data_IF_800852408773
#
_entry.id   IF_800852408773
#
_cell.length_a   1.000
_cell.length_b   1.000
_cell.length_c   1.000
_cell.angle_alpha   90.00
_cell.angle_beta   90.00
_cell.angle_gamma   90.00
#
_symmetry.space_group_name_H-M   'P 1'
#
loop_
_entity.id
_entity.type
_entity.pdbx_description
1 polymer ?
#
# COMPACT_ATOMS: atom_id res chain seq x y z
N UNK A 1 6.39 -27.93 -28.58
CA UNK A 1 7.70 -26.96 -29.16
C UNK A 1 7.57 -25.69 -27.46
N UNK A 2 8.29 -25.78 -27.24
CA UNK A 2 8.64 -24.51 -25.63
C UNK A 2 7.82 -23.18 -26.01
N UNK A 3 6.94 -22.73 -25.59
CA UNK A 3 6.94 -20.88 -26.11
C UNK A 3 8.10 -20.09 -25.85
N UNK A 4 8.36 -20.01 -26.98
CA UNK A 4 9.34 -18.38 -26.70
C UNK A 4 8.96 -17.24 -25.75
N UNK A 5 9.65 -16.91 -24.56
CA UNK A 5 9.80 -15.38 -23.73
C UNK A 5 8.36 -14.64 -24.59
N UNK A 6 9.17 -14.21 -25.88
CA UNK A 6 8.25 -13.46 -26.48
C UNK A 6 6.10 -13.98 -26.42
N UNK A 7 6.35 -15.08 -26.59
CA UNK A 7 4.84 -15.21 -26.77
C UNK A 7 4.38 -15.61 -25.33
N UNK A 8 5.10 -15.84 -24.29
CA UNK A 8 4.55 -15.92 -23.08
C UNK A 8 4.24 -14.85 -22.33
N UNK A 9 4.98 -13.95 -22.98
CA UNK A 9 4.88 -12.51 -22.64
C UNK A 9 3.64 -11.59 -22.92
N UNK A 10 3.25 -12.27 -24.65
CA UNK A 10 1.86 -11.81 -24.77
C UNK A 10 1.11 -12.68 -24.37
N UNK A 11 1.03 -13.65 -24.60
CA UNK A 11 -0.24 -14.64 -23.45
C UNK A 11 -0.63 -14.04 -22.34
N UNK A 12 0.52 -13.46 -21.05
CA UNK A 12 0.18 -13.31 -20.04
C UNK A 12 -0.17 -11.65 -20.30
N UNK A 13 0.01 -10.69 -20.97
CA UNK A 13 -0.26 -9.09 -20.81
C UNK A 13 -1.88 -9.34 -21.22
N UNK A 14 -2.45 -10.38 -22.66
CA UNK A 14 -3.61 -10.83 -22.70
C UNK A 14 -4.35 -11.13 -21.11
N UNK A 15 -3.88 -12.36 -20.41
CA UNK A 15 -4.47 -12.79 -19.29
C UNK A 15 -4.47 -11.58 -18.37
N UNK A 16 -3.56 -10.51 -17.58
CA UNK A 16 -3.40 -9.61 -17.26
C UNK A 16 -4.12 -8.21 -17.54
N UNK A 17 -5.30 -8.30 -18.87
CA UNK A 17 -5.83 -7.28 -19.42
C UNK A 17 -6.59 -6.71 -17.92
N UNK A 18 -7.32 -7.43 -17.36
CA UNK A 18 -8.10 -6.57 -16.39
C UNK A 18 -7.24 -5.23 -15.47
N UNK A 19 -6.25 -5.80 -15.22
CA UNK A 19 -5.29 -4.71 -14.43
C UNK A 19 -4.75 -3.66 -14.81
N UNK A 20 -4.43 -3.99 -16.25
CA UNK A 20 -4.08 -2.73 -17.37
C UNK A 20 -4.97 -1.96 -17.43
N UNK A 21 -6.20 -2.60 -17.73
CA UNK A 21 -7.73 -1.96 -17.61
C UNK A 21 -7.88 -0.75 -16.25
N UNK A 22 -7.90 -1.54 -15.22
CA UNK A 22 -7.92 -0.59 -14.06
C UNK A 22 -6.95 0.67 -14.16
N UNK A 23 -5.48 0.36 -14.54
CA UNK A 23 -4.92 1.17 -14.44
C UNK A 23 -4.99 2.42 -15.57
N UNK A 24 -5.06 2.16 -16.44
CA UNK A 24 -5.66 2.98 -17.72
C UNK A 24 -6.91 3.68 -17.29
N UNK A 25 -8.00 3.34 -16.50
CA UNK A 25 -8.94 4.33 -16.93
C UNK A 25 -8.82 5.07 -15.28
N UNK A 26 -7.86 4.53 -14.32
CA UNK A 26 -7.97 5.50 -13.33
C UNK A 26 -6.88 6.60 -13.65
N UNK A 27 -6.16 6.50 -14.83
CA UNK A 27 -5.00 7.52 -15.39
C UNK A 27 -6.38 8.41 -16.27
N UNK A 28 -7.28 8.07 -16.88
CA UNK A 28 -8.25 8.88 -17.68
C UNK A 28 -8.90 9.58 -16.71
N UNK A 29 -9.64 8.98 -15.57
CA UNK A 29 -9.92 9.80 -14.52
C UNK A 29 -9.20 10.71 -13.65
N UNK A 30 -7.99 10.54 -13.78
CA UNK A 30 -6.91 11.44 -13.17
C UNK A 30 -6.78 12.45 -14.51
N UNK A 31 -6.89 12.06 -15.29
CA UNK A 31 -6.76 12.95 -16.85
C UNK A 31 -7.53 14.19 -16.63
N UNK A 32 -8.72 13.33 -16.62
CA UNK A 32 -10.34 14.34 -16.48
C UNK A 32 -10.25 15.08 -15.53
N UNK A 33 -9.99 14.51 -14.68
CA UNK A 33 -9.93 15.54 -12.91
C UNK A 33 -9.31 16.63 -13.56
N UNK A 34 -8.21 16.47 -13.70
CA UNK A 34 -6.99 17.67 -13.94
C UNK A 34 -7.66 19.37 -15.08
N UNK A 35 -8.69 18.07 -16.05
CA UNK A 35 -9.41 19.54 -16.79
C UNK A 35 -10.16 20.28 -16.37
N UNK A 36 -10.94 19.27 -15.21
CA UNK A 36 -12.18 19.89 -14.14
C UNK A 36 -11.80 20.55 -13.72
N UNK A 37 -10.50 20.72 -12.55
CA UNK A 37 -9.66 21.28 -11.47
C UNK A 37 -8.55 21.99 -11.86
N UNK A 38 -8.81 23.22 -12.95
CA UNK A 38 -7.38 23.90 -13.20
C UNK A 38 -6.34 24.26 -12.14
N UNK A 39 -6.61 24.10 -10.72
CA UNK A 39 -5.87 24.01 -9.68
C UNK A 39 -5.25 22.96 -9.18
N UNK A 40 -5.52 21.88 -10.32
CA UNK A 40 -4.58 20.33 -10.12
C UNK A 40 -3.01 20.92 -10.26
N UNK A 41 -1.90 20.44 -9.11
CA UNK A 41 -1.10 20.24 -9.97
C UNK A 41 -0.75 18.68 -10.68
N UNK A 42 -0.54 18.61 -11.72
CA UNK A 42 0.41 17.77 -12.39
C UNK A 42 1.79 17.47 -12.23
N UNK A 43 2.25 17.08 -11.59
CA UNK A 43 3.84 16.70 -11.74
C UNK A 43 4.43 16.95 -13.25
N UNK A 44 5.15 17.38 -13.72
CA UNK A 44 5.65 17.27 -14.94
C UNK A 44 5.93 16.38 -15.53
N UNK A 45 6.45 16.12 -16.65
CA UNK A 45 6.68 14.66 -17.43
C UNK A 45 8.04 14.02 -16.87
N UNK A 46 8.88 14.38 -16.28
CA UNK A 46 9.88 13.60 -15.32
C UNK A 46 8.80 12.88 -13.92
N UNK A 47 7.80 12.94 -13.70
CA UNK A 47 7.27 12.29 -12.15
C UNK A 47 6.66 11.10 -12.52
N UNK A 48 6.42 10.76 -13.65
CA UNK A 48 6.48 8.61 -14.27
C UNK A 48 7.67 8.59 -14.51
N UNK A 49 8.54 9.51 -14.63
CA UNK A 49 9.96 8.45 -14.63
C UNK A 49 10.65 8.05 -13.04
N UNK A 50 10.44 9.56 -12.32
CA UNK A 50 10.39 8.82 -11.26
C UNK A 50 9.94 7.64 -9.79
N UNK A 51 8.25 7.94 -10.29
CA UNK A 51 7.80 6.93 -9.90
C UNK A 51 8.31 5.79 -10.68
N UNK A 52 8.86 5.14 -11.65
CA UNK A 52 9.19 4.06 -12.09
C UNK A 52 10.36 3.81 -11.49
N UNK A 53 11.52 4.42 -11.34
CA UNK A 53 13.04 4.52 -10.76
C UNK A 53 12.48 4.36 -9.45
N UNK A 54 11.92 4.76 -8.75
CA UNK A 54 11.52 4.77 -6.83
C UNK A 54 10.82 3.32 -7.07
N UNK A 55 9.89 3.08 -7.87
CA UNK A 55 8.97 1.39 -7.88
C UNK A 55 10.57 0.37 -7.98
N UNK A 56 11.23 0.48 -9.08
CA UNK A 56 11.86 -0.32 -9.37
C UNK A 56 13.14 -0.24 -8.23
N UNK A 57 13.64 0.64 -7.68
CA UNK A 57 14.45 0.80 -6.61
C UNK A 57 14.35 -0.15 -5.45
N UNK A 58 12.90 -0.07 -5.08
CA UNK A 58 12.48 -0.35 -4.19
C UNK A 58 12.22 -1.83 -4.12
N UNK A 59 11.25 -2.26 -5.11
CA UNK A 59 11.37 -3.58 -5.76
C UNK A 59 12.89 -4.09 -5.62
N UNK A 60 13.70 -3.83 -6.56
CA UNK A 60 15.41 -4.54 -6.46
C UNK A 60 15.88 -4.67 -4.93
N UNK A 61 15.59 -3.40 -3.87
CA UNK A 61 15.86 -3.76 -2.51
C UNK A 61 15.34 -4.58 -1.75
N UNK A 62 13.65 -5.02 -2.12
CA UNK A 62 13.20 -6.31 -1.35
C UNK A 62 13.38 -7.08 -2.28
N UNK A 63 13.84 -7.43 -3.22
CA UNK A 63 13.93 -8.57 -3.93
C UNK A 63 15.19 -9.18 -3.23
N UNK A 64 16.45 -8.28 -3.20
CA UNK A 64 17.80 -8.61 -2.53
C UNK A 64 17.28 -8.81 -1.09
N UNK A 65 16.87 -8.14 -0.11
CA UNK A 65 16.21 -8.73 1.25
C UNK A 65 15.79 -9.70 1.25
N UNK A 66 15.10 -10.54 0.53
CA UNK A 66 14.34 -11.33 0.47
C UNK A 66 14.82 -12.72 0.33
N UNK A 67 15.81 -12.74 -1.37
CA UNK A 67 17.07 -13.46 -1.36
C UNK A 67 17.92 -13.97 -0.40
N UNK A 68 18.78 -13.01 0.05
CA UNK A 68 19.26 -12.85 1.57
C UNK A 68 18.93 -13.47 2.70
N UNK A 69 17.48 -13.00 2.59
CA UNK A 69 17.10 -13.52 3.96
C UNK A 69 16.95 -15.24 3.65
N UNK A 70 16.36 -15.53 2.62
CA UNK A 70 15.90 -17.09 2.38
C UNK A 70 17.68 -17.72 1.88
N UNK A 71 18.25 -16.78 1.62
CA UNK A 71 20.00 -17.76 1.43
C UNK A 71 20.54 -18.31 2.93
N UNK A 72 20.30 -16.70 4.24
CA UNK A 72 20.67 -16.94 5.29
C UNK A 72 19.63 -18.41 6.25
N UNK A 73 18.80 -18.75 6.05
CA UNK A 73 17.81 -19.17 6.67
C UNK A 73 18.47 -20.64 5.64
N UNK A 74 18.50 -20.59 4.47
CA UNK A 74 18.34 -22.19 4.38
C UNK A 74 19.07 -22.85 3.68
N UNK A 75 20.54 -22.04 3.09
CA UNK A 75 21.78 -22.85 2.01
C UNK A 75 22.87 -22.38 2.82
N UNK A 76 23.15 -20.88 3.48
CA UNK A 76 24.49 -20.70 5.07
C UNK A 76 26.00 -20.81 3.25
N UNK A 77 25.80 -20.25 2.14
CA UNK A 77 26.99 -20.76 1.41
C UNK A 77 28.43 -20.36 2.08
N UNK A 78 29.43 -20.80 1.58
CA UNK A 78 30.69 -20.10 1.77
C UNK A 78 30.85 -18.79 1.08
N UNK A 79 30.56 -18.74 0.11
CA UNK A 79 30.65 -17.00 -0.63
C UNK A 79 28.85 -16.57 -1.17
N UNK A 80 28.52 -16.24 0.25
CA UNK A 80 26.87 -15.37 0.15
C UNK A 80 26.95 -14.02 -1.19
N UNK A 81 27.60 -13.31 -0.83
CA UNK A 81 27.49 -12.37 -2.33
C UNK A 81 27.46 -12.76 -3.61
N UNK A 82 28.19 -14.25 -3.56
CA UNK A 82 28.15 -14.57 -5.09
C UNK A 82 27.06 -15.00 -5.40
N UNK A 83 26.60 -16.36 -4.53
CA UNK A 83 25.06 -16.45 -4.38
C UNK A 83 24.32 -15.72 -4.50
N UNK A 84 24.41 -14.89 -3.76
CA UNK A 84 22.94 -14.09 -4.25
C UNK A 84 22.88 -13.33 -5.74
N UNK A 85 24.24 -13.01 -5.83
CA UNK A 85 24.25 -12.24 -7.26
C UNK A 85 23.83 -13.24 -8.53
N UNK A 86 24.39 -14.59 -8.29
CA UNK A 86 23.71 -15.99 -8.86
C UNK A 86 21.92 -16.08 -9.09
N UNK A 87 21.87 -16.11 -7.76
CA UNK A 87 20.27 -16.23 -7.30
C UNK A 87 19.48 -14.89 -8.03
N UNK A 88 20.23 -13.92 -7.77
CA UNK A 88 19.59 -12.38 -8.56
C UNK A 88 19.30 -12.81 -10.44
N UNK A 89 20.84 -12.62 -10.62
CA UNK A 89 20.72 -13.18 -12.33
C UNK A 89 20.08 -14.10 -12.75
N UNK A 90 19.70 -15.37 -11.95
CA UNK A 90 18.88 -16.57 -11.95
C UNK A 90 17.15 -16.39 -12.46
N UNK A 91 16.83 -15.30 -11.10
CA UNK A 91 15.85 -14.49 -11.32
C UNK A 91 15.41 -13.71 -12.58
N UNK A 92 16.29 -13.04 -12.94
CA UNK A 92 16.26 -11.85 -13.95
C UNK A 92 16.45 -12.47 -15.80
N UNK A 93 16.71 -14.17 -15.82
CA UNK A 93 16.52 -14.77 -16.91
C UNK A 93 15.85 -15.87 -16.40
N UNK A 94 14.86 -15.83 -15.79
CA UNK A 94 13.60 -16.68 -15.71
C UNK A 94 12.46 -16.31 -16.55
N UNK A 95 12.09 -16.55 -17.80
CA UNK A 95 11.40 -16.44 -18.50
C UNK A 95 10.00 -16.33 -18.20
N UNK A 96 9.83 -17.25 -17.62
CA UNK A 96 8.19 -17.56 -16.50
C UNK A 96 8.18 -16.42 -15.93
N UNK A 97 8.61 -16.04 -15.08
CA UNK A 97 8.41 -15.06 -13.34
C UNK A 97 8.56 -13.67 -14.46
N UNK A 98 9.78 -12.85 -15.60
CA UNK A 98 9.44 -12.23 -16.25
C UNK A 98 7.98 -11.92 -16.89
N UNK A 99 7.65 -13.25 -17.67
CA UNK A 99 6.62 -12.94 -18.54
C UNK A 99 5.49 -12.72 -17.77
N UNK A 100 5.46 -13.46 -16.62
CA UNK A 100 4.12 -13.23 -15.16
C UNK A 100 4.15 -11.65 -14.59
N UNK A 101 5.37 -11.44 -14.25
CA UNK A 101 5.78 -10.32 -13.41
C UNK A 101 5.90 -8.95 -14.34
N UNK A 102 6.37 -8.84 -15.54
CA UNK A 102 5.99 -7.58 -16.34
C UNK A 102 5.13 -6.70 -16.50
N UNK A 103 3.41 -7.64 -16.84
CA UNK A 103 2.59 -6.93 -17.45
C UNK A 103 1.66 -6.19 -15.89
N UNK A 104 2.24 -7.20 -14.76
CA UNK A 104 1.61 -6.23 -13.28
C UNK A 104 2.33 -5.27 -13.29
N UNK A 105 3.65 -5.38 -13.32
CA UNK A 105 4.59 -4.02 -12.66
C UNK A 105 4.30 -2.79 -13.76
N UNK A 106 4.39 -3.34 -15.02
CA UNK A 106 3.59 -1.95 -15.97
C UNK A 106 2.48 -1.17 -15.69
N UNK A 107 1.76 -2.23 -15.11
CA UNK A 107 0.01 -1.59 -14.43
C UNK A 107 0.47 -1.20 -13.38
N UNK A 108 1.04 -1.40 -12.54
CA UNK A 108 1.30 -0.44 -11.07
C UNK A 108 1.75 0.38 -11.39
N UNK A 109 3.36 0.54 -12.11
CA UNK A 109 3.69 1.95 -12.85
C UNK A 109 2.36 2.98 -13.26
N UNK A 110 1.74 2.56 -13.82
CA UNK A 110 0.72 3.29 -14.25
C UNK A 110 -0.44 3.99 -13.54
N UNK A 111 -0.87 3.11 -12.74
CA UNK A 111 -1.65 2.80 -11.57
C UNK A 111 -0.70 3.56 -10.02
N UNK A 112 0.11 3.92 -10.11
CA UNK A 112 0.97 4.05 -8.94
C UNK A 112 0.94 6.17 -9.54
N UNK A 113 1.61 6.58 -10.32
CA UNK A 113 1.65 7.10 -11.05
C UNK A 113 0.48 8.48 -11.25
N UNK A 114 -1.05 7.79 -11.65
CA UNK A 114 -2.36 8.31 -11.59
C UNK A 114 -2.57 8.10 -10.39
N UNK A 115 -2.45 7.43 -9.20
CA UNK A 115 -2.85 7.60 -7.52
C UNK A 115 -2.24 8.31 -7.06
N UNK A 116 -0.97 9.18 -7.53
CA UNK A 116 -0.17 9.80 -6.63
C UNK A 116 -0.60 11.28 -6.76
N UNK A 117 -1.03 11.72 -8.12
CA UNK A 117 -1.56 12.92 -8.62
C UNK A 117 -3.22 12.90 -8.11
N UNK A 118 -3.82 12.02 -8.30
CA UNK A 118 -5.43 12.19 -7.51
C UNK A 118 -4.84 12.42 -5.93
N UNK A 119 -4.74 11.72 -5.16
CA UNK A 119 -4.13 11.59 -3.91
C UNK A 119 -3.73 12.68 -3.16
N UNK A 120 -2.49 13.65 -3.84
CA UNK A 120 -1.82 14.71 -3.58
C UNK A 120 -2.49 15.85 -3.86
N UNK A 121 -3.82 16.12 -4.60
CA UNK A 121 -4.74 16.70 -5.11
C UNK A 121 -6.32 16.51 -4.30
N UNK A 122 -6.71 16.24 -3.50
CA UNK A 122 -7.31 15.81 -2.11
C UNK A 122 -7.98 17.37 -1.58
N UNK A 123 -7.25 18.15 -1.04
CA UNK A 123 -7.39 19.37 -0.56
C UNK A 123 -8.34 20.47 -1.71
N UNK A 124 -7.71 20.14 -3.04
CA UNK A 124 -8.04 20.72 -4.17
C UNK A 124 -9.52 20.79 -4.43
N UNK A 125 -10.02 19.11 -4.44
CA UNK A 125 -11.09 18.58 -4.88
C UNK A 125 -11.95 18.67 -3.57
N UNK A 126 -11.76 18.48 -2.63
CA UNK A 126 -12.22 18.81 -1.69
C UNK A 126 -11.42 19.33 -0.16
N UNK A 127 -12.27 20.15 0.39
CA UNK A 127 -11.51 21.16 1.39
C UNK A 127 -11.71 19.73 2.91
N UNK A 128 -10.45 19.65 3.78
CA UNK A 128 -10.76 18.64 5.17
C UNK A 128 -11.76 19.55 5.82
N UNK A 129 -12.92 18.58 6.44
CA UNK A 129 -14.19 19.50 6.57
C UNK A 129 -14.63 18.03 7.79
N UNK A 130 -14.22 16.66 7.81
CA UNK A 130 -14.62 15.47 8.62
C UNK A 130 -13.76 15.13 9.42
N UNK A 131 -12.58 15.81 9.75
CA UNK A 131 -11.79 15.75 11.21
C UNK A 131 -12.69 15.41 12.97
N UNK A 132 -13.87 16.77 12.44
CA UNK A 132 -14.54 16.85 13.78
C UNK A 132 -15.17 16.10 13.96
N UNK A 133 -16.05 15.29 12.46
CA UNK A 133 -17.09 14.22 12.10
C UNK A 133 -16.28 12.69 12.91
N UNK A 134 -15.16 12.71 12.31
CA UNK A 134 -14.54 11.26 12.86
C UNK A 134 -14.09 11.06 14.39
N UNK A 135 -14.03 12.85 14.40
CA UNK A 135 -13.12 12.36 16.55
C UNK A 135 -14.51 12.49 16.86
N UNK A 136 -15.51 12.47 16.56
CA UNK A 136 -17.20 12.72 17.40
C UNK A 136 -17.10 11.18 17.49
N UNK A 137 -17.24 10.54 16.02
CA UNK A 137 -17.32 8.86 15.92
C UNK A 137 -16.65 8.66 17.17
N UNK A 138 -15.25 8.47 16.75
CA UNK A 138 -14.41 7.56 17.77
C UNK A 138 -15.24 7.93 19.27
N UNK A 139 -15.69 8.68 19.39
CA UNK A 139 -15.46 9.21 21.06
C UNK A 139 -17.04 8.56 21.48
N UNK A 140 -17.71 8.66 20.71
CA UNK A 140 -19.26 7.73 20.73
C UNK A 140 -18.84 6.04 20.72
N UNK A 141 -18.42 5.52 19.60
CA UNK A 141 -17.71 4.24 19.44
C UNK A 141 -17.02 3.96 20.60
N UNK A 142 -16.40 4.44 21.67
CA UNK A 142 -14.97 3.84 22.69
C UNK A 142 -15.77 4.48 23.54
N UNK A 143 -17.08 4.39 24.07
CA UNK A 143 -17.52 4.70 25.41
C UNK A 143 -16.92 6.17 25.83
N UNK A 144 -17.40 7.27 25.16
CA UNK A 144 -17.10 8.98 25.53
C UNK A 144 -15.68 8.95 25.71
N UNK A 145 -14.63 8.09 25.01
CA UNK A 145 -12.69 8.12 25.43
C UNK A 145 -12.46 8.27 23.98
N UNK A 146 -11.67 9.00 23.43
CA UNK A 146 -10.63 8.75 22.08
C UNK A 146 -10.38 7.42 22.17
N UNK A 147 -9.75 6.53 21.31
CA UNK A 147 -9.11 5.16 21.32
C UNK A 147 -7.42 5.63 21.69
N UNK A 148 -6.98 6.64 21.34
CA UNK A 148 -5.68 6.86 21.73
C UNK A 148 -5.22 6.90 23.05
N UNK A 149 -6.60 7.75 24.23
CA UNK A 149 -6.34 7.80 25.35
C UNK A 149 -6.70 6.27 26.12
N UNK A 150 -7.63 5.59 25.52
CA UNK A 150 -7.65 4.07 26.13
C UNK A 150 -6.41 3.05 25.52
N UNK A 151 -5.37 3.34 24.26
CA UNK A 151 -4.03 3.11 24.30
C UNK A 151 -2.69 3.15 24.73
N UNK A 152 -3.10 4.32 25.37
CA UNK A 152 -1.73 5.19 26.46
C UNK A 152 -1.29 4.51 27.46
N UNK A 153 -1.87 3.96 28.19
CA UNK A 153 -1.35 3.01 29.17
C UNK A 153 -0.40 1.99 28.94
N UNK A 154 -0.94 1.71 27.85
CA UNK A 154 -0.41 0.45 27.22
C UNK A 154 1.45 1.10 26.71
N UNK A 155 0.44 1.72 25.54
CA UNK A 155 1.24 2.15 24.03
C UNK A 155 2.65 3.25 24.68
N UNK A 156 2.03 4.00 25.68
CA UNK A 156 2.75 4.98 25.83
C UNK A 156 4.16 5.29 26.86
N UNK A 157 4.75 4.49 26.44
CA UNK A 157 6.13 4.22 26.93
C UNK A 157 7.17 4.45 25.76
N UNK A 158 8.30 5.30 26.20
CA UNK A 158 8.81 5.50 24.79
C UNK A 158 9.73 4.36 24.12
N UNK A 159 10.18 3.51 24.63
CA UNK A 159 10.26 2.01 24.24
C UNK A 159 9.65 1.22 23.22
N UNK A 160 7.93 1.42 23.77
CA UNK A 160 6.77 0.46 22.85
C UNK A 160 7.02 1.47 21.58
N UNK A 161 6.56 2.73 21.98
CA UNK A 161 6.00 4.11 20.66
C UNK A 161 7.62 3.75 19.94
N UNK A 162 8.67 3.89 20.27
CA UNK A 162 9.48 3.35 18.62
C UNK A 162 9.67 2.08 18.29
N UNK A 163 9.15 0.95 18.69
CA UNK A 163 8.89 -0.15 18.38
C UNK A 163 7.52 0.26 17.21
N UNK A 164 6.94 0.34 17.41
CA UNK A 164 5.46 0.84 17.14
C UNK A 164 6.03 1.83 15.76
N UNK A 165 6.92 2.40 15.71
CA UNK A 165 7.19 3.30 14.82
C UNK A 165 8.25 2.78 13.96
N UNK A 166 8.85 1.79 13.94
CA UNK A 166 10.20 0.84 13.30
C UNK A 166 8.49 -0.01 12.34
N UNK A 167 7.34 -0.47 12.99
CA UNK A 167 6.66 -1.57 12.49
C UNK A 167 5.55 -1.02 12.00
N UNK A 168 5.28 0.69 11.94
CA UNK A 168 4.33 0.87 11.17
C UNK A 168 5.17 1.62 10.02
N UNK A 169 6.56 1.82 10.02
CA UNK A 169 7.66 2.51 8.61
C UNK A 169 7.83 1.07 7.91
N UNK A 170 7.60 -0.06 8.71
CA UNK A 170 8.20 -1.64 7.99
C UNK A 170 6.82 -1.53 7.12
N UNK A 171 5.39 -1.50 6.94
CA UNK A 171 4.44 -1.46 6.15
C UNK A 171 5.05 -1.46 4.37
N UNK A 172 5.56 -0.56 4.16
CA UNK A 172 6.10 0.09 2.76
C UNK A 172 7.04 -1.84 2.36
N UNK A 173 7.52 -2.26 3.37
CA UNK A 173 8.36 -3.52 3.09
C UNK A 173 7.52 -4.08 2.67
N UNK A 174 6.66 -4.61 3.87
CA UNK A 174 5.50 -5.60 3.53
C UNK A 174 4.83 -5.54 2.61
N UNK A 175 4.37 -4.52 2.05
CA UNK A 175 3.42 -3.67 1.08
C UNK A 175 4.45 -4.63 -0.41
N UNK A 176 5.51 -4.03 -0.79
CA UNK A 176 6.48 -4.58 -1.57
C UNK A 176 6.68 -6.21 -1.66
N UNK A 177 6.51 -6.45 -0.75
CA UNK A 177 7.26 -7.81 -0.20
C UNK A 177 6.23 -8.67 -0.80
N UNK A 178 5.00 -8.28 -0.29
CA UNK A 178 3.74 -9.30 -0.76
C UNK A 178 3.24 -8.84 -2.26
N UNK A 179 3.99 -7.54 -2.67
CA UNK A 179 3.53 -7.06 -4.17
C UNK A 179 4.53 -7.94 -5.20
N UNK A 180 5.51 -7.88 -5.04
CA UNK A 180 7.08 -8.78 -5.52
C UNK A 180 6.11 -10.40 -5.46
N UNK A 181 5.86 -10.59 -4.57
CA UNK A 181 5.53 -12.30 -4.46
C UNK A 181 4.55 -12.58 -5.49
N UNK A 182 3.46 -11.92 -5.62
CA UNK A 182 2.27 -11.94 -6.21
C UNK A 182 2.91 -11.46 -7.88
N UNK A 183 3.43 -10.73 -7.96
CA UNK A 183 3.80 -10.32 -9.61
C UNK A 183 4.79 -11.39 -10.12
N UNK A 184 5.87 -12.00 -9.06
CA UNK A 184 6.77 -12.76 -9.94
C UNK A 184 7.06 -14.35 -9.77
N UNK A 185 6.68 -14.04 -8.41
CA UNK A 185 6.81 -15.81 -7.70
C UNK A 185 5.72 -16.61 -7.61
N UNK A 186 4.55 -16.09 -7.36
CA UNK A 186 3.47 -16.98 -7.56
C UNK A 186 3.25 -17.91 -8.91
N UNK A 187 1.94 -18.35 -8.99
CA UNK A 187 1.35 -19.00 -10.10
C UNK A 187 0.41 -18.44 -10.69
N UNK A 188 0.00 -18.32 -12.24
CA UNK A 188 -1.30 -17.59 -12.81
C UNK A 188 -2.13 -18.68 -12.11
N UNK A 189 -3.37 -17.51 -11.79
CA UNK A 189 -4.35 -18.56 -11.01
C UNK A 189 -5.32 -17.34 -10.29
N UNK A 190 -6.85 -17.68 -9.71
CA UNK A 190 -7.68 -17.17 -9.05
C UNK A 190 -7.05 -16.25 -8.31
N UNK A 191 -6.50 -16.43 -6.70
CA UNK A 191 -5.47 -16.05 -5.49
C UNK A 191 -4.68 -14.88 -6.42
N UNK A 192 -3.98 -15.17 -7.04
CA UNK A 192 -3.07 -13.94 -7.55
C UNK A 192 -3.88 -13.00 -8.37
N UNK A 193 -4.68 -13.17 -9.32
CA UNK A 193 -5.74 -11.94 -9.94
C UNK A 193 -6.62 -11.16 -8.82
N UNK A 194 -7.10 -11.99 -8.12
CA UNK A 194 -8.15 -11.53 -6.71
C UNK A 194 -7.17 -10.50 -5.65
N UNK A 195 -6.37 -10.75 -5.61
CA UNK A 195 -5.00 -10.00 -4.95
C UNK A 195 -4.96 -8.65 -5.92
N UNK A 196 -4.62 -8.63 -7.08
CA UNK A 196 -4.13 -7.47 -8.02
C UNK A 196 -5.59 -6.70 -7.73
N UNK A 197 -6.40 -7.89 -8.13
CA UNK A 197 -8.25 -6.99 -8.31
C UNK A 197 -8.50 -5.79 -7.73
N UNK A 198 -8.33 -6.86 -5.73
CA UNK A 198 -8.44 -6.14 -4.41
C UNK A 198 -7.49 -5.02 -4.02
N UNK A 199 -6.00 -4.78 -4.61
CA UNK A 199 -5.30 -4.12 -4.22
C UNK A 199 -5.68 -2.77 -4.86
N UNK A 200 -6.11 -2.62 -6.17
CA UNK A 200 -5.64 -1.48 -7.20
C UNK A 200 -7.43 -1.20 -6.96
N UNK A 201 -8.53 -1.71 -6.74
CA UNK A 201 -9.66 -1.29 -6.45
C UNK A 201 -9.97 -0.69 -4.69
N UNK A 202 -9.10 -1.35 -4.13
CA UNK A 202 -8.87 -0.66 -2.81
C UNK A 202 -8.60 1.02 -2.88
N UNK A 203 -7.34 0.80 -3.34
CA UNK A 203 -6.32 1.97 -3.34
C UNK A 203 -7.19 3.39 -4.63
N UNK A 204 -7.75 2.91 -5.45
CA UNK A 204 -8.62 3.51 -6.58
C UNK A 204 -9.76 4.12 -5.18
N UNK A 205 -10.53 3.24 -4.59
CA UNK A 205 -11.62 4.02 -4.25
C UNK A 205 -11.55 4.32 -2.78
N UNK A 206 -11.06 3.61 -2.32
CA UNK A 206 -10.32 3.89 -0.50
C UNK A 206 -9.85 5.55 -0.76
N UNK A 207 -8.34 4.91 -1.35
CA UNK A 207 -7.79 6.48 -1.58
C UNK A 207 -7.35 7.68 -2.06
N UNK A 208 -8.56 7.02 -3.20
CA UNK A 208 -8.79 8.00 -4.31
C UNK A 208 -10.72 8.28 -3.88
N UNK A 209 -11.27 8.12 -4.55
CA UNK A 209 -12.97 8.30 -4.09
C UNK A 209 -13.43 8.41 -2.64
N UNK A 210 -13.27 7.59 -2.02
CA UNK A 210 -13.55 7.76 -0.40
C UNK A 210 -12.73 8.63 0.49
N UNK A 211 -11.27 8.94 -0.10
CA UNK A 211 -10.58 10.30 -0.11
C UNK A 211 -11.12 11.51 0.17
N UNK A 212 -11.52 11.89 -1.01
CA UNK A 212 -12.17 12.92 -1.60
C UNK A 212 -13.31 12.87 -0.98
N UNK A 213 -14.42 12.04 -0.83
CA UNK A 213 -15.54 12.20 -0.28
C UNK A 213 -15.72 12.74 1.08
N UNK A 214 -14.48 11.99 1.83
CA UNK A 214 -14.31 11.72 3.78
C UNK A 214 -13.00 12.72 3.68
N UNK A 215 -13.06 14.26 3.26
CA UNK A 215 -11.75 14.66 3.04
C UNK A 215 -11.68 14.68 4.51
N UNK A 216 -10.05 14.79 5.13
CA UNK A 216 -9.18 14.83 6.64
C UNK A 216 -8.50 14.88 6.77
N UNK A 217 -7.70 15.48 7.18
CA UNK A 217 -6.70 15.74 7.90
C UNK A 217 -5.62 14.86 8.57
N UNK A 218 -6.64 14.41 9.32
CA UNK A 218 -6.20 13.19 10.88
C UNK A 218 -6.06 14.04 11.88
N UNK A 219 -5.92 13.44 13.07
CA UNK A 219 -5.54 13.38 13.97
C UNK A 219 -4.04 14.47 14.74
N UNK A 220 -3.50 14.04 13.88
CA UNK A 220 -1.94 14.58 13.87
C UNK A 220 -1.70 16.02 13.84
N UNK A 221 -2.73 16.70 12.72
CA UNK A 221 -3.36 18.03 12.55
C UNK A 221 -4.00 18.57 12.52
N UNK A 222 -4.93 18.35 13.51
CA UNK A 222 -6.17 18.85 14.34
C UNK A 222 -5.85 20.65 14.66
N UNK A 223 -4.95 20.46 15.56
CA UNK A 223 -4.81 21.89 15.99
C UNK A 223 -4.49 22.54 14.99
N UNK A 224 -3.67 21.84 14.17
CA UNK A 224 -2.33 22.67 12.99
C UNK A 224 -3.58 23.67 11.63
N UNK A 225 -2.48 24.97 11.61
CA UNK A 225 -2.74 25.79 10.78
C UNK A 225 -4.64 26.44 10.43
N UNK A 226 -4.52 26.13 9.22
CA UNK A 226 -6.03 27.01 8.73
C UNK A 226 -6.91 25.76 9.29
N UNK A 227 -6.90 24.38 9.92
CA UNK A 227 -7.93 23.27 10.67
C UNK A 227 -8.26 23.83 11.78
N UNK A 228 -6.98 24.83 12.55
CA UNK A 228 -7.19 25.28 13.83
C UNK A 228 -8.35 24.90 14.77
N UNK A 229 -8.42 23.96 14.64
CA UNK A 229 -9.84 23.05 15.45
C UNK A 229 -9.67 23.37 16.74
N UNK A 230 -10.44 24.07 17.37
CA UNK A 230 -9.95 24.34 19.24
C UNK A 230 -11.26 24.13 20.35
N UNK A 231 -11.00 23.18 21.17
CA UNK A 231 -9.83 22.82 22.04
C UNK A 231 -8.97 21.41 20.68
N UNK A 232 -7.64 21.44 21.12
CA UNK A 232 -7.45 20.19 20.62
C UNK A 232 -6.92 19.06 21.60
N UNK A 233 -7.98 17.97 20.73
CA UNK A 233 -8.09 16.67 21.71
C UNK A 233 -7.05 15.88 21.86
N UNK A 234 -5.92 15.95 20.85
CA UNK A 234 -5.11 15.27 20.18
C UNK A 234 -3.72 15.98 20.97
N UNK A 235 -3.49 16.97 21.21
CA UNK A 235 -2.35 17.99 22.10
C UNK A 235 -1.48 17.02 23.07
N UNK A 236 -2.19 16.60 23.55
CA UNK A 236 -1.61 15.76 24.79
C UNK A 236 -0.92 14.08 24.37
N UNK A 237 -1.12 13.35 23.14
CA UNK A 237 -0.79 12.54 22.43
C UNK A 237 0.36 13.25 21.47
N UNK A 238 0.04 14.39 20.81
CA UNK A 238 1.30 14.72 20.06
C UNK A 238 2.76 15.46 20.82
N UNK A 239 2.39 15.74 22.39
CA UNK A 239 3.18 16.62 22.96
C UNK A 239 4.00 14.81 23.59
N UNK A 240 3.36 13.56 23.57
CA UNK A 240 3.53 12.52 24.30
C UNK A 240 4.68 12.04 23.15
N UNK A 241 4.44 11.84 21.60
CA UNK A 241 5.31 11.56 20.86
C UNK A 241 6.19 12.10 20.85
N UNK A 242 5.94 13.84 20.85
CA UNK A 242 7.59 14.25 20.78
C UNK A 242 8.01 14.43 22.15
N UNK A 243 7.80 14.16 23.38
CA UNK A 243 9.31 13.66 24.55
C UNK A 243 9.22 12.13 24.12
N UNK A 244 8.76 11.24 23.46
CA UNK A 244 9.76 10.07 23.07
C UNK A 244 10.36 10.12 21.84
N UNK A 245 10.48 11.36 21.35
CA UNK A 245 11.53 11.78 20.20
C UNK A 245 12.71 12.32 20.82
N UNK A 246 12.71 12.97 21.75
CA UNK A 246 13.81 13.71 22.44
C UNK A 246 14.93 12.42 23.50
N UNK A 247 14.24 11.23 22.59
CA UNK A 247 14.95 10.26 23.96
C UNK A 247 15.25 9.14 22.46
N UNK A 248 14.73 9.39 21.70
CA UNK A 248 14.42 7.93 20.41
C UNK A 248 13.93 8.95 19.15
N UNK A 249 14.44 8.33 18.20
CA UNK A 249 13.66 9.36 16.80
C UNK A 249 12.55 8.70 16.69
N UNK A 250 11.76 9.21 16.47
CA UNK A 250 9.71 9.23 16.23
C UNK A 250 9.73 9.39 14.74
N UNK A 251 10.29 8.59 13.63
CA UNK A 251 10.20 9.27 12.70
C UNK A 251 8.97 9.42 11.57
N UNK A 252 7.70 9.03 12.65
CA UNK A 252 6.70 9.46 11.93
C UNK A 252 6.34 10.84 12.26
N UNK A 253 6.74 11.58 13.10
CA UNK A 253 6.84 13.50 13.39
C UNK A 253 7.52 13.76 12.42
N UNK A 254 8.48 13.76 11.55
CA UNK A 254 9.12 14.16 10.79
C UNK A 254 8.60 14.04 9.24
N UNK A 255 8.09 13.11 8.89
CA UNK A 255 6.66 12.86 7.83
C UNK A 255 5.56 13.23 8.06
N UNK A 256 5.36 13.73 9.29
CA UNK A 256 3.70 14.57 9.33
C UNK A 256 4.56 16.03 9.87
N UNK A 257 5.62 16.41 9.75
CA UNK A 257 6.07 17.63 9.63
C UNK A 257 6.57 18.32 8.00
N UNK A 258 6.78 17.38 7.41
CA UNK A 258 7.24 17.42 5.80
C UNK A 258 5.82 17.59 4.99
N UNK A 259 4.67 16.09 5.27
CA UNK A 259 3.94 16.69 4.89
C UNK A 259 2.78 17.73 5.09
N UNK A 260 3.29 18.07 6.20
CA UNK A 260 2.21 19.51 6.55
C UNK A 260 2.75 20.63 5.90
N UNK A 261 4.51 20.72 5.86
CA UNK A 261 5.25 21.69 5.34
C UNK A 261 4.46 21.96 3.83
N UNK A 262 4.27 20.38 2.78
CA UNK A 262 3.92 20.30 1.78
C UNK A 262 2.64 21.09 1.37
N UNK A 263 1.72 20.35 2.11
CA UNK A 263 0.50 20.55 2.04
C UNK A 263 0.11 22.56 2.23
N UNK A 264 0.81 23.29 3.25
CA UNK A 264 0.92 24.46 2.80
C UNK A 264 1.32 25.16 2.12
N UNK A 265 2.62 24.59 1.62
CA UNK A 265 3.00 25.09 0.32
C UNK A 265 2.03 24.86 -1.20
N UNK A 266 1.22 24.18 -0.75
CA UNK A 266 -0.04 24.04 -1.98
C UNK A 266 0.67 22.97 -3.01
N UNK A 267 1.93 22.06 -2.55
CA UNK A 267 2.25 21.00 -3.07
C UNK A 267 1.50 20.03 -3.38
N UNK A 268 1.22 19.32 -4.31
CA UNK A 268 0.40 17.54 -4.95
C UNK A 268 1.01 16.79 -4.02
N UNK A 269 2.36 16.71 -3.79
CA UNK A 269 3.21 15.79 -3.12
C UNK A 269 2.94 15.41 -1.50
N UNK A 270 2.33 16.63 -0.78
CA UNK A 270 1.78 16.69 0.34
C UNK A 270 1.11 15.42 0.96
N UNK A 271 0.33 14.38 -0.34
CA UNK A 271 -0.95 13.46 0.03
C UNK A 271 -1.28 13.03 1.14
N UNK A 272 -1.75 14.42 2.25
CA UNK A 272 -2.76 14.34 3.16
C UNK A 272 -3.75 13.93 3.20
N UNK A 273 -4.23 12.89 4.10
CA UNK A 273 -5.71 12.54 4.02
C UNK A 273 -5.79 11.36 4.81
N UNK A 274 -6.53 11.33 6.03
CA UNK A 274 -6.78 10.09 6.82
C UNK A 274 -7.69 9.42 6.39
N UNK A 275 -9.08 9.67 5.93
CA UNK A 275 -9.82 8.25 6.19
C UNK A 275 -10.05 8.29 4.19
N UNK A 276 -10.18 7.31 3.89
CA UNK A 276 -9.96 5.78 4.84
C UNK A 276 -8.65 5.16 5.13
N UNK A 277 -8.26 5.01 6.18
CA UNK A 277 -6.51 4.36 6.34
C UNK A 277 -6.25 2.77 5.27
N UNK A 278 -5.17 3.44 4.15
CA UNK A 278 -4.66 3.18 3.35
C UNK A 278 -3.69 1.53 4.17
N UNK A 279 -3.09 2.13 5.30
CA UNK A 279 -2.15 1.32 5.65
C UNK A 279 -3.03 0.02 6.53
N UNK A 280 -4.12 0.62 6.95
CA UNK A 280 -5.07 -0.38 7.52
C UNK A 280 -5.87 -1.49 6.41
N UNK A 281 -5.95 -1.03 5.90
CA UNK A 281 -6.96 -1.64 4.37
C UNK A 281 -6.13 -2.35 3.88
N UNK A 282 -4.81 -2.40 3.55
CA UNK A 282 -3.89 -3.02 3.00
C UNK A 282 -3.14 -4.25 3.83
N UNK A 283 -3.01 -3.78 5.43
CA UNK A 283 -2.49 -4.79 6.07
C UNK A 283 -3.62 -5.81 5.84
N UNK A 284 -4.30 -5.48 6.28
CA UNK A 284 -6.14 -6.64 6.19
C UNK A 284 -5.96 -7.19 4.81
N UNK A 285 -5.85 -7.17 3.58
CA UNK A 285 -5.44 -7.05 2.25
C UNK A 285 -4.49 -8.71 2.24
N UNK A 286 -3.37 -8.03 2.87
CA UNK A 286 -1.94 -9.01 3.39
C UNK A 286 -2.28 -9.90 3.44
N UNK A 287 -2.90 -9.94 4.77
CA UNK A 287 -3.36 -11.32 5.88
C UNK A 287 -4.46 -12.19 5.02
N UNK A 288 -5.18 -12.09 4.57
CA UNK A 288 -6.65 -11.97 3.34
C UNK A 288 -5.47 -13.00 2.39
N UNK A 289 -4.25 -12.63 1.95
CA UNK A 289 -4.15 -13.03 0.27
C UNK A 289 -3.35 -14.15 1.03
N UNK A 290 -2.33 -14.08 2.42
CA UNK A 290 -1.55 -14.98 2.60
C UNK A 290 -1.73 -16.95 2.83
N UNK A 291 -3.46 -16.75 2.42
CA UNK A 291 -4.12 -18.08 2.87
C UNK A 291 -2.75 -19.27 2.25
N UNK A 292 -2.70 -19.22 1.33
CA UNK A 292 -1.46 -20.61 0.96
C UNK A 292 0.11 -20.34 1.01
N UNK A 293 -0.40 -19.59 2.32
CA UNK A 293 1.59 -19.03 2.67
C UNK A 293 2.21 -20.18 3.97
N UNK A 294 3.36 -20.41 3.88
CA UNK A 294 3.66 -20.57 5.53
C UNK A 294 2.81 -19.83 7.03
N UNK A 295 2.64 -21.14 7.72
CA UNK A 295 1.92 -20.81 9.38
C UNK A 295 2.74 -19.78 9.47
N UNK A 296 3.65 -19.33 9.88
CA UNK A 296 4.64 -18.43 10.95
C UNK A 296 4.49 -16.80 9.78
N UNK A 297 4.55 -17.00 9.30
CA UNK A 297 3.98 -15.85 7.99
C UNK A 297 2.60 -14.97 7.78
N UNK A 298 1.32 -16.16 7.72
CA UNK A 298 0.32 -16.09 8.05
C UNK A 298 -0.17 -15.10 9.36
N UNK A 299 0.28 -15.91 10.07
CA UNK A 299 0.25 -15.22 11.67
C UNK A 299 0.72 -14.43 12.05
N UNK A 300 1.91 -13.77 11.06
CA UNK A 300 2.46 -12.95 11.61
C UNK A 300 1.82 -11.10 11.01
N UNK A 301 1.32 -11.80 9.42
CA UNK A 301 0.31 -10.89 8.70
C UNK A 301 -0.74 -10.43 9.49
N UNK A 302 -1.48 -11.58 10.28
CA UNK A 302 -2.75 -10.73 11.31
C UNK A 302 -2.11 -10.71 12.44
N UNK A 303 -1.69 -10.49 12.87
CA UNK A 303 -0.99 -9.91 14.34
C UNK A 303 -0.65 -8.59 13.97
N UNK A 304 0.00 -8.50 12.48
CA UNK A 304 0.62 -6.76 12.04
C UNK A 304 -0.87 -6.14 11.15
N UNK A 305 -1.78 -6.75 11.44
CA UNK A 305 -3.20 -6.17 11.24
C UNK A 305 -3.63 -5.02 12.70
N UNK A 306 -3.32 -6.25 13.73
CA UNK A 306 -3.49 -5.07 14.70
C UNK A 306 -2.19 -4.16 15.11
N UNK A 307 -1.30 -4.47 14.97
CA UNK A 307 -0.21 -3.52 15.10
C UNK A 307 0.16 -2.16 14.37
N UNK A 308 -0.61 -2.76 13.04
CA UNK A 308 -0.74 -1.24 12.22
C UNK A 308 -2.42 -0.60 12.63
N UNK A 309 -2.96 -1.03 12.71
CA UNK A 309 -4.33 -0.78 13.88
C UNK A 309 -3.84 0.62 14.73
N UNK A 310 -2.99 -0.65 15.81
CA UNK A 310 -2.84 0.45 17.21
C UNK A 310 -2.10 1.85 17.04
N UNK A 311 -1.20 1.38 16.00
CA UNK A 311 0.36 2.27 15.67
C UNK A 311 -0.25 3.56 14.87
N UNK A 312 -1.49 3.23 14.02
CA UNK A 312 -1.93 4.06 13.33
C UNK A 312 -2.77 5.37 13.84
N UNK A 313 -3.33 4.96 15.31
CA UNK A 313 -3.93 5.25 16.36
C UNK A 313 -2.90 6.37 17.09
N UNK A 314 -2.27 5.63 18.04
CA UNK A 314 -0.82 5.99 18.79
C UNK A 314 0.35 6.40 18.06
N UNK A 315 0.33 6.89 16.77
CA UNK A 315 1.18 7.60 16.18
C UNK A 315 0.72 9.23 15.59
N UNK A 316 -0.86 9.19 15.80
CA UNK A 316 -1.75 10.13 15.64
C UNK A 316 -2.25 10.12 13.50
N UNK A 317 -1.90 8.79 12.97
CA UNK A 317 -1.81 8.98 11.85
C UNK A 317 -3.62 8.94 11.57
N UNK A 318 -4.34 8.18 12.36
CA UNK A 318 -5.40 8.15 12.13
C UNK A 318 -6.42 8.07 12.58
N UNK A 319 -7.86 8.36 12.86
CA UNK A 319 -8.76 8.17 13.73
C UNK A 319 -9.37 5.98 13.55
N UNK A 320 -9.70 5.72 14.92
CA UNK A 320 -9.95 4.56 14.56
C UNK A 320 -10.54 3.71 13.45
N UNK A 321 -11.80 4.98 13.39
CA UNK A 321 -12.99 4.73 12.21
C UNK A 321 -12.82 4.69 11.00
N UNK A 322 -11.21 5.28 10.82
CA UNK A 322 -10.67 5.58 9.29
C UNK A 322 -10.31 3.40 9.01
N UNK A 323 -9.78 3.28 10.05
CA UNK A 323 -9.54 1.44 9.83
C UNK A 323 -10.20 0.76 9.79
N UNK A 324 -12.00 1.29 11.20
CA UNK A 324 -12.86 0.51 10.60
C UNK A 324 -13.36 -0.15 9.31
N UNK A 325 -13.53 1.15 8.69
CA UNK A 325 -13.90 1.73 7.09
C UNK A 325 -13.40 1.51 6.16
N UNK A 326 -12.09 1.39 6.33
CA UNK A 326 -10.96 0.67 5.39
C UNK A 326 -10.82 -0.88 5.79
N UNK A 327 -11.35 -1.23 6.65
CA UNK A 327 -11.30 -3.21 6.89
C UNK A 327 -12.62 -3.47 6.25
N UNK A 328 -13.76 -3.27 6.11
CA UNK A 328 -15.17 -3.12 5.42
C UNK A 328 -15.17 -3.31 4.20
N UNK A 329 -14.51 -1.86 3.42
CA UNK A 329 -13.74 -1.73 2.08
C UNK A 329 -13.05 -2.93 1.91
N UNK A 330 -12.55 -3.06 2.61
CA UNK A 330 -11.21 -4.35 2.15
C UNK A 330 -11.88 -5.97 1.74
N UNK A 331 -12.70 -5.98 3.10
CA UNK A 331 -13.62 -7.08 2.61
C UNK A 331 -14.56 -7.45 2.06
N UNK A 332 -15.06 -6.13 1.62
CA UNK A 332 -16.37 -6.08 0.41
C UNK A 332 -15.44 -6.17 -0.79
N UNK A 333 -14.61 -5.69 -1.23
CA UNK A 333 -13.44 -5.62 -2.16
C UNK A 333 -12.90 -6.95 -2.29
N UNK A 334 -12.73 -7.41 -1.12
CA UNK A 334 -11.88 -8.85 -1.50
C UNK A 334 -13.18 -10.09 -1.99
N UNK A 335 -14.05 -9.94 -1.53
CA UNK A 335 -15.81 -11.15 -1.80
C UNK A 335 -15.39 -10.41 -3.31
N UNK A 336 -15.93 -9.43 -3.45
CA UNK A 336 -16.17 -8.89 -5.14
C UNK A 336 -15.28 -9.20 -6.21
N UNK A 337 -13.93 -8.98 -5.92
CA UNK A 337 -12.96 -9.48 -6.55
C UNK A 337 -12.55 -11.19 -7.05
N UNK A 338 -13.03 -12.16 -5.47
CA UNK A 338 -13.04 -13.18 -5.47
C UNK A 338 -14.21 -13.83 -6.67
N UNK A 339 -15.21 -13.47 -6.57
CA UNK A 339 -15.81 -13.85 -7.82
C UNK A 339 -15.64 -13.16 -9.47
N UNK A 340 -15.29 -11.81 -9.60
CA UNK A 340 -13.88 -11.08 -10.71
C UNK A 340 -12.96 -12.35 -11.15
N UNK A 341 -12.17 -12.85 -10.02
CA UNK A 341 -10.65 -13.30 -10.41
C UNK A 341 -11.72 -14.64 -10.70
N UNK A 342 -12.70 -15.29 -10.36
CA UNK A 342 -12.84 -17.02 -10.59
C UNK A 342 -13.61 -16.60 -12.39
N UNK A 343 -14.67 -15.50 -12.55
CA UNK A 343 -14.74 -15.35 -13.93
C UNK A 343 -13.86 -15.55 -14.86
N UNK A 344 -12.93 -15.00 -14.60
CA UNK A 344 -11.67 -14.09 -15.63
C UNK A 344 -10.77 -15.34 -15.65
N UNK A 345 -10.74 -16.35 -14.68
CA UNK A 345 -9.47 -17.29 -15.15
C UNK A 345 -9.95 -18.49 -15.39
N UNK A 346 -11.33 -18.05 -15.49
CA UNK A 346 -12.10 -19.25 -17.12
C UNK A 346 -11.68 -18.59 -18.22
N UNK A 347 -11.65 -17.42 -18.59
CA UNK A 347 -11.60 -17.14 -19.89
C UNK A 347 -10.72 -17.91 -20.99
N UNK A 348 -10.57 -18.05 -21.96
CA UNK A 348 -9.71 -18.90 -22.77
C UNK A 348 -8.42 -17.65 -22.91
N UNK A 349 -8.12 -16.44 -22.82
CA UNK A 349 -7.11 -15.62 -22.49
C UNK A 349 -6.13 -15.68 -20.99
N UNK A 350 -7.13 -16.37 -19.68
CA UNK A 350 -5.97 -16.91 -18.78
C UNK A 350 -6.04 -18.01 -18.73
N UNK A 351 -6.06 -19.08 -19.61
CA UNK A 351 -6.48 -20.59 -19.56
C UNK A 351 -5.02 -20.75 -20.51
N UNK A 352 -5.50 -20.30 -21.48
CA UNK A 352 -3.93 -20.59 -22.81
C UNK A 352 -2.34 -19.87 -22.16
N UNK A 353 -2.90 -19.16 -21.31
CA UNK A 353 -1.34 -18.21 -20.49
C UNK A 353 -1.48 -19.49 -19.26
N UNK A 354 -1.87 -19.94 -18.66
CA UNK A 354 -1.93 -21.17 -17.26
C UNK A 354 -1.23 -22.29 -18.52
N UNK A 355 -1.60 -22.53 -19.32
CA UNK A 355 -1.54 -23.72 -19.91
C UNK A 355 0.34 -23.66 -20.66
N UNK A 356 0.60 -22.47 -21.15
CA UNK A 356 1.55 -21.99 -21.67
C UNK A 356 3.11 -22.02 -20.56
N UNK A 357 2.53 -21.38 -19.17
CA UNK A 357 2.84 -20.99 -18.14
C UNK A 357 3.59 -22.27 -17.36
N UNK A 358 2.84 -23.76 -17.44
CA UNK A 358 3.05 -24.86 -16.68
C UNK A 358 4.28 -25.40 -17.54
N UNK A 359 3.64 -25.46 -18.98
CA UNK A 359 4.74 -25.93 -19.88
C UNK A 359 6.41 -25.54 -19.63
N UNK A 360 6.69 -24.27 -19.31
CA UNK A 360 7.69 -23.50 -19.21
C UNK A 360 8.67 -24.00 -18.35
N UNK A 361 9.92 -23.89 -18.67
CA UNK A 361 10.97 -25.15 -17.45
C UNK A 361 10.62 -24.02 -16.40
N UNK A 362 10.72 -24.74 -15.24
CA UNK A 362 10.27 -24.48 -13.82
C UNK A 362 11.38 -23.28 -13.35
N UNK A 363 10.19 -21.84 -12.72
CA UNK A 363 11.47 -21.00 -12.59
C UNK A 363 11.43 -21.21 -10.82
N UNK A 364 13.06 -21.11 -10.66
CA UNK A 364 13.27 -20.85 -9.27
C UNK A 364 12.59 -22.09 -7.93
#
# INVERSE_FOLDING_TARGET
MRAGFGRLLWLSTLAQTPLLTIALAFLAVQHMLGLVYPRMEVPGGNSILLVLASTLMTLALVLVAYLFVRMALTARPKHPVLQLLRDIWAFLRSAPAMALGLPAFVSLVVFIYAFANVKGNIPVFQPFAWDQTFDRWDVVLHLGRRPWEWLQPLLGHWPVTFVINILYNLWFVVMFGVWLHYAFMDLPGVQRTRFFLTFMLLWMLGGGLFAVLFSSAGPCFYGQGHLGLTPDPYADLMAHLRRADEIVPIWALDVQAMLWRLHAAGSAEASVSAMPSMHNGSALLFALASGGWPAWIRRFLWVYVGVIFAGSIHLGYHYAVDGYFAWGLTLVLWWASGHMAQHWEATPAALRFSRAFAESPASL
#
